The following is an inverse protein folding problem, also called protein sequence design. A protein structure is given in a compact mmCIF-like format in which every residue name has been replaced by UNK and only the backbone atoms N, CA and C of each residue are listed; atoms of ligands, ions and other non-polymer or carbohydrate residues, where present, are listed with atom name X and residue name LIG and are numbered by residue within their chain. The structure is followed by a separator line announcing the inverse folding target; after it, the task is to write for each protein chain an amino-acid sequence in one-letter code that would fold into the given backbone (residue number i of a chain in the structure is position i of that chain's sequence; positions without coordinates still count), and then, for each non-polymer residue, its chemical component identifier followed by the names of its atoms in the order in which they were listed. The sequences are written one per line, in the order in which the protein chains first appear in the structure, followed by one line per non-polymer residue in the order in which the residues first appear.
data_IF_833606748014
#
_entry.id   IF_833606748014
#
_cell.length_a   1.000
_cell.length_b   1.000
_cell.length_c   1.000
_cell.angle_alpha   90.00
_cell.angle_beta   90.00
_cell.angle_gamma   90.00
#
_symmetry.space_group_name_H-M   'P 1'
#
loop_
_entity.id
_entity.type
_entity.pdbx_description
1 polymer ?
#
# COMPACT_ATOMS: atom_id res chain seq x y z
N UNK A 1 -28.67 -20.08 2.07
CA UNK A 1 -28.44 -20.58 3.37
C UNK A 1 -27.34 -21.40 3.81
N UNK A 2 -27.45 -22.62 3.39
CA UNK A 2 -26.19 -23.38 3.90
C UNK A 2 -24.95 -23.21 2.77
N UNK A 3 -24.91 -22.82 1.55
CA UNK A 3 -23.69 -22.22 0.31
C UNK A 3 -23.42 -21.45 1.10
N UNK A 4 -23.92 -20.24 1.55
CA UNK A 4 -22.73 -19.05 2.50
C UNK A 4 -22.43 -19.45 3.36
N UNK A 5 -22.90 -20.06 3.85
CA UNK A 5 -22.38 -20.82 5.09
C UNK A 5 -20.91 -21.22 5.02
N UNK A 6 -21.11 -22.78 4.28
CA UNK A 6 -19.94 -23.30 3.90
C UNK A 6 -18.79 -22.40 3.15
N UNK A 7 -19.57 -21.71 2.49
CA UNK A 7 -18.27 -20.84 1.93
C UNK A 7 -17.69 -19.33 2.66
N UNK A 8 -18.50 -19.40 3.90
CA UNK A 8 -17.63 -18.59 5.09
C UNK A 8 -16.60 -19.58 5.82
N UNK A 9 -16.87 -20.68 5.59
CA UNK A 9 -16.08 -21.66 6.73
C UNK A 9 -14.80 -22.08 6.12
N UNK A 10 -14.94 -22.10 4.52
CA UNK A 10 -13.88 -22.31 3.82
C UNK A 10 -13.18 -21.46 3.37
N UNK A 11 -13.52 -20.06 3.23
CA UNK A 11 -13.02 -18.86 2.68
C UNK A 11 -13.11 -17.73 3.60
N UNK A 12 -11.98 -16.84 3.82
CA UNK A 12 -12.25 -15.50 4.26
C UNK A 12 -12.17 -14.29 3.53
N UNK A 13 -13.21 -14.10 3.64
CA UNK A 13 -14.04 -13.08 3.29
C UNK A 13 -14.21 -12.03 4.02
N UNK A 14 -14.16 -10.45 3.12
CA UNK A 14 -14.30 -9.55 4.02
C UNK A 14 -15.06 -8.41 3.10
N UNK A 15 -15.98 -7.55 3.32
CA UNK A 15 -16.80 -6.15 2.65
C UNK A 15 -16.42 -4.99 3.30
N UNK A 16 -16.07 -4.59 2.12
CA UNK A 16 -15.84 -2.68 2.66
C UNK A 16 -17.03 -2.40 3.18
N UNK A 17 -17.50 -1.45 4.47
CA UNK A 17 -18.06 -1.31 4.88
C UNK A 17 -19.09 0.16 4.06
N UNK A 18 -18.19 0.81 3.34
CA UNK A 18 -18.60 2.16 2.77
C UNK A 18 -18.67 1.85 1.05
N UNK A 19 -18.30 1.03 0.42
CA UNK A 19 -18.58 0.46 -0.65
C UNK A 19 -19.21 -0.51 -1.50
N UNK A 20 -19.58 -1.65 0.22
CA UNK A 20 -19.77 -3.26 -0.35
C UNK A 20 -19.23 -3.67 -0.95
N UNK A 21 -17.76 -3.69 -1.54
CA UNK A 21 -16.67 -4.28 -2.26
C UNK A 21 -16.76 -5.56 -1.04
N UNK A 22 -16.73 -6.95 -2.10
CA UNK A 22 -16.43 -7.78 -1.71
C UNK A 22 -15.02 -8.53 -1.68
N UNK A 23 -13.91 -8.97 -0.88
CA UNK A 23 -12.80 -9.45 -0.87
C UNK A 23 -12.85 -10.58 -0.52
N UNK A 24 -11.80 -11.31 -0.73
CA UNK A 24 -11.82 -12.80 -0.71
C UNK A 24 -10.21 -12.83 -0.36
N UNK A 25 -9.61 -13.44 0.92
CA UNK A 25 -7.88 -14.10 1.17
C UNK A 25 -7.66 -15.08 -0.01
N UNK A 26 -6.81 -14.42 -1.11
CA UNK A 26 -6.19 -15.32 -2.02
C UNK A 26 -4.93 -16.46 -1.54
N UNK A 27 -4.74 -16.61 -0.23
CA UNK A 27 -3.23 -17.06 0.52
C UNK A 27 -2.11 -16.05 0.89
N UNK A 28 -2.64 -14.68 0.13
CA UNK A 28 -1.37 -13.63 0.49
C UNK A 28 -2.31 -12.22 0.73
N UNK A 29 -3.40 -11.51 -0.15
CA UNK A 29 -4.51 -10.41 -0.19
C UNK A 29 -5.32 -10.87 -0.22
N UNK A 30 -6.13 -10.07 0.25
CA UNK A 30 -7.33 -9.81 0.09
C UNK A 30 -7.68 -9.07 -0.94
N UNK A 31 -8.17 -9.97 -2.24
CA UNK A 31 -8.32 -9.43 -3.50
C UNK A 31 -9.89 -9.60 -3.98
N UNK A 32 -10.35 -8.37 -4.62
CA UNK A 32 -11.74 -8.16 -4.96
C UNK A 32 -12.60 -8.84 -6.26
N UNK A 33 -11.07 -9.10 -6.72
CA UNK A 33 -11.45 -9.98 -8.30
C UNK A 33 -12.31 -10.99 -8.60
N UNK A 34 -11.41 -11.96 -7.57
CA UNK A 34 -11.51 -13.45 -7.11
C UNK A 34 -12.90 -13.47 -6.43
N UNK A 35 -13.29 -12.69 -5.86
CA UNK A 35 -14.44 -12.71 -4.82
C UNK A 35 -15.33 -13.73 -5.23
N UNK A 36 -16.27 -12.72 -5.92
CA UNK A 36 -17.40 -12.95 -7.01
C UNK A 36 -17.68 -14.20 -7.66
N UNK A 37 -16.36 -14.18 -8.63
CA UNK A 37 -16.08 -15.88 -9.23
C UNK A 37 -16.28 -17.13 -8.77
N UNK A 38 -15.63 -16.93 -7.16
CA UNK A 38 -15.55 -17.66 -6.50
C UNK A 38 -17.13 -18.17 -5.89
N UNK A 39 -17.62 -17.34 -5.55
CA UNK A 39 -19.46 -17.46 -4.83
C UNK A 39 -19.87 -17.89 -5.93
N UNK A 40 -19.99 -17.52 -7.46
CA UNK A 40 -20.72 -18.01 -8.67
C UNK A 40 -20.17 -19.60 -9.03
N UNK A 41 -18.87 -19.57 -9.10
CA UNK A 41 -18.62 -21.18 -9.05
C UNK A 41 -19.31 -21.68 -7.98
N UNK A 42 -19.08 -22.05 -7.04
CA UNK A 42 -19.48 -22.89 -5.83
C UNK A 42 -20.98 -22.92 -6.11
N UNK A 43 -21.74 -21.85 -5.93
CA UNK A 43 -23.52 -21.69 -6.54
C UNK A 43 -23.69 -22.41 -7.48
N UNK A 44 -23.28 -22.75 -8.88
CA UNK A 44 -23.31 -23.42 -9.76
C UNK A 44 -22.83 -25.04 -9.87
N UNK A 45 -21.77 -25.00 -9.07
CA UNK A 45 -21.60 -26.81 -8.63
C UNK A 45 -22.77 -27.10 -7.40
N UNK A 46 -22.56 -26.22 -6.40
CA UNK A 46 -23.89 -26.16 -5.02
C UNK A 46 -25.43 -26.72 -5.06
N UNK A 47 -25.97 -25.72 -5.93
CA UNK A 47 -26.89 -25.74 -6.24
C UNK A 47 -27.56 -26.15 -7.90
N UNK A 48 -28.31 -26.91 -7.65
CA UNK A 48 -28.91 -27.81 -9.49
C UNK A 48 -29.67 -26.68 -9.64
N UNK A 49 -29.79 -26.35 -11.15
CA UNK A 49 -30.11 -24.80 -11.67
C UNK A 49 -30.12 -23.51 -11.22
N UNK A 50 -29.20 -23.48 -10.78
CA UNK A 50 -28.42 -22.08 -9.89
C UNK A 50 -28.90 -20.88 -10.75
N UNK A 51 -29.83 -20.26 -10.54
CA UNK A 51 -30.42 -18.85 -10.95
C UNK A 51 -29.31 -17.57 -10.54
N UNK A 52 -29.31 -16.53 -11.30
CA UNK A 52 -28.52 -15.32 -10.99
C UNK A 52 -28.76 -14.78 -10.05
N UNK A 53 -30.16 -14.78 -9.34
CA UNK A 53 -31.36 -14.30 -8.64
C UNK A 53 -30.26 -15.12 -6.57
N UNK A 54 -30.51 -16.27 -6.92
CA UNK A 54 -29.71 -17.34 -5.63
C UNK A 54 -28.18 -16.92 -5.68
N UNK A 55 -27.29 -16.67 -6.85
CA UNK A 55 -26.16 -16.30 -6.72
C UNK A 55 -26.29 -15.10 -5.90
N UNK A 56 -26.95 -13.77 -5.63
CA UNK A 56 -26.90 -12.75 -5.43
C UNK A 56 -27.08 -12.57 -4.27
N UNK A 57 -27.91 -13.45 -3.82
CA UNK A 57 -28.83 -13.56 -2.15
C UNK A 57 -27.71 -14.46 -1.24
N UNK A 58 -26.75 -15.12 -2.03
CA UNK A 58 -25.51 -15.75 -1.21
C UNK A 58 -24.69 -14.58 -1.07
N UNK A 59 -23.60 -14.11 -2.45
CA UNK A 59 -23.19 -13.08 -2.48
C UNK A 59 -23.83 -11.84 -1.02
N UNK A 60 -25.27 -11.60 -0.97
CA UNK A 60 -25.56 -10.52 -0.23
C UNK A 60 -25.29 -10.97 1.44
N UNK A 61 -25.74 -12.67 0.99
CA UNK A 61 -25.71 -12.82 2.68
C UNK A 61 -23.74 -13.07 3.42
N UNK A 62 -23.11 -12.84 2.64
CA UNK A 62 -21.49 -13.42 2.95
C UNK A 62 -20.69 -11.70 3.35
N UNK A 63 -22.08 -10.87 2.48
CA UNK A 63 -21.29 -9.61 2.41
C UNK A 63 -21.42 -9.38 3.89
N UNK A 64 -23.26 -8.92 4.50
CA UNK A 64 -23.65 -8.93 5.72
C UNK A 64 -22.96 -9.18 6.75
N UNK A 65 -22.18 -10.61 6.41
CA UNK A 65 -21.51 -11.71 7.94
C UNK A 65 -20.11 -11.18 7.61
N UNK A 66 -19.83 -10.22 6.93
CA UNK A 66 -18.01 -9.94 6.54
C UNK A 66 -17.82 -8.16 6.63
N UNK A 67 -18.53 -7.77 6.94
CA UNK A 67 -18.55 -5.78 6.81
C UNK A 67 -17.28 -5.83 7.81
N UNK A 68 -16.36 -5.06 7.36
CA UNK A 68 -14.76 -4.29 8.02
C UNK A 68 -14.88 -3.19 7.43
N UNK A 69 -14.16 -2.09 8.45
CA UNK A 69 -14.31 -0.63 7.85
C UNK A 69 -12.74 -0.55 7.22
N UNK A 70 -12.56 0.11 6.02
CA UNK A 70 -11.15 0.06 5.61
C UNK A 70 -10.02 0.52 6.26
N UNK A 71 -10.22 1.22 7.42
CA UNK A 71 -9.01 1.94 7.99
C UNK A 71 -8.28 0.99 8.34
N UNK A 72 -8.99 -0.58 8.65
CA UNK A 72 -8.74 -1.74 9.52
C UNK A 72 -7.70 -2.43 8.70
N UNK A 73 -7.43 -2.38 7.30
CA UNK A 73 -6.63 -2.64 6.18
C UNK A 73 -5.43 -2.53 6.35
N UNK A 74 -4.42 -3.51 5.58
CA UNK A 74 -2.88 -3.57 5.93
C UNK A 74 -2.10 -2.85 7.51
N UNK A 75 -3.26 -2.93 8.32
CA UNK A 75 -2.64 -3.10 9.95
C UNK A 75 -2.83 -4.24 10.27
N UNK A 76 -1.78 -4.11 11.44
CA UNK A 76 -2.00 -5.66 12.17
C UNK A 76 -2.62 -5.03 13.61
N UNK A 77 -3.36 -5.42 14.29
CA UNK A 77 -3.47 -5.58 15.89
C UNK A 77 -2.32 -5.53 16.64
N UNK A 78 -2.11 -4.63 17.65
CA UNK A 78 -1.21 -5.37 19.09
C UNK A 78 -1.73 -6.72 19.12
N UNK A 79 -1.28 -7.69 19.88
CA UNK A 79 -1.63 -8.69 20.69
C UNK A 79 -1.67 -8.65 22.23
N UNK A 80 -1.33 -7.19 22.09
CA UNK A 80 -1.49 -7.07 24.32
C UNK A 80 -2.37 -6.28 23.80
N UNK A 81 -2.93 -4.94 23.60
CA UNK A 81 -3.79 -4.11 23.41
C UNK A 81 -5.27 -4.69 22.61
N UNK A 82 -4.87 -5.38 21.85
CA UNK A 82 -5.90 -6.37 20.75
C UNK A 82 -6.11 -5.01 20.02
N UNK A 83 -5.84 -3.93 19.59
CA UNK A 83 -5.91 -2.70 19.24
C UNK A 83 -6.11 -1.41 20.09
N UNK A 84 -6.53 -1.62 21.20
CA UNK A 84 -6.68 -0.17 22.24
C UNK A 84 -5.81 0.55 22.46
N UNK A 85 -4.58 0.39 22.06
CA UNK A 85 -3.29 0.76 22.02
C UNK A 85 -2.76 1.17 24.04
N UNK A 86 -4.17 0.77 24.35
CA UNK A 86 -3.76 0.41 26.10
C UNK A 86 -3.67 -0.43 26.73
N UNK A 87 -3.38 -1.05 27.54
CA UNK A 87 -2.86 -2.35 28.96
C UNK A 87 -3.74 -2.17 29.39
N UNK A 88 -4.46 -3.05 30.27
CA UNK A 88 -5.36 -3.62 31.32
C UNK A 88 -5.93 -2.67 32.22
N UNK A 89 -4.50 -1.77 32.40
CA UNK A 89 -4.69 -0.66 33.59
C UNK A 89 -4.49 0.68 32.96
N UNK A 90 -5.28 0.58 31.67
CA UNK A 90 -5.67 2.14 31.02
C UNK A 90 -4.05 2.82 30.54
N UNK A 91 -3.21 2.23 30.97
CA UNK A 91 -1.75 2.72 30.77
C UNK A 91 -1.21 2.20 29.09
N UNK A 92 -0.69 3.36 28.63
CA UNK A 92 0.21 2.97 26.82
C UNK A 92 0.54 1.70 27.04
N UNK A 93 -0.07 1.06 26.30
CA UNK A 93 0.38 -0.29 25.97
C UNK A 93 2.16 -0.28 25.75
N UNK A 94 2.56 -0.87 26.19
CA UNK A 94 4.23 -1.14 25.62
C UNK A 94 4.89 -1.80 24.47
N UNK A 95 4.04 -2.74 23.90
CA UNK A 95 4.79 -3.55 22.73
C UNK A 95 4.03 -2.49 21.22
N UNK A 96 3.23 -1.66 21.73
CA UNK A 96 2.83 -0.89 20.47
C UNK A 96 3.15 0.35 20.72
N UNK A 97 3.81 0.95 21.31
CA UNK A 97 3.67 2.24 21.85
C UNK A 97 2.59 2.77 22.13
N UNK A 98 1.22 2.66 22.53
CA UNK A 98 -0.07 3.75 22.47
C UNK A 98 -0.74 3.30 20.97
N UNK A 99 -0.31 2.70 19.93
CA UNK A 99 -0.64 3.22 18.11
C UNK A 99 -2.17 1.39 18.27
N UNK A 100 -1.58 0.97 18.93
CA UNK A 100 -2.86 0.00 18.99
C UNK A 100 -2.69 -1.18 17.96
N UNK A 101 -1.90 -0.50 16.75
CA UNK A 101 -1.99 -1.80 16.36
C UNK A 101 -0.28 -1.44 15.16
N UNK A 102 0.32 -2.72 14.55
CA UNK A 102 1.62 -1.84 13.59
C UNK A 102 1.22 -2.25 12.30
N UNK A 103 2.25 -1.30 11.57
CA UNK A 103 2.24 -1.52 10.15
C UNK A 103 2.92 -2.42 9.48
N UNK A 104 2.16 -3.09 8.35
CA UNK A 104 2.48 -4.45 7.95
C UNK A 104 2.46 -4.24 6.45
N UNK A 105 4.04 -4.44 5.88
CA UNK A 105 4.09 -4.81 4.74
C UNK A 105 4.09 -6.19 4.07
N UNK A 106 3.23 -6.61 2.93
CA UNK A 106 3.24 -7.86 2.26
C UNK A 106 4.14 -8.44 1.06
N UNK A 107 4.95 -9.08 1.60
CA UNK A 107 5.94 -9.10 0.19
C UNK A 107 5.92 -10.78 -0.19
N UNK A 108 6.90 -11.04 -1.70
CA UNK A 108 6.50 -12.25 -1.82
C UNK A 108 6.32 -13.45 -1.25
N UNK A 109 7.43 -13.47 -0.51
CA UNK A 109 7.22 -14.41 0.37
C UNK A 109 6.60 -14.55 2.23
N UNK A 110 6.21 -13.65 2.11
CA UNK A 110 5.35 -12.87 3.83
C UNK A 110 5.19 -11.82 3.86
N UNK A 111 5.20 -11.56 5.26
CA UNK A 111 4.73 -10.63 6.03
C UNK A 111 5.28 -9.81 6.57
N UNK A 112 5.94 -8.62 6.32
CA UNK A 112 7.23 -7.81 7.54
C UNK A 112 6.33 -6.63 8.16
N UNK A 113 6.66 -6.85 9.81
CA UNK A 113 6.32 -5.63 10.38
C UNK A 113 6.98 -4.37 10.48
N UNK A 114 7.57 -3.25 10.51
CA UNK A 114 8.18 -2.30 9.69
C UNK A 114 8.39 -1.77 11.28
N UNK A 115 7.27 -1.83 12.01
CA UNK A 115 7.94 -1.28 13.21
C UNK A 115 8.64 -2.30 14.09
N UNK A 116 8.73 -3.03 14.46
CA UNK A 116 9.42 -4.00 14.66
C UNK A 116 10.54 -4.82 14.27
N UNK A 117 10.57 -5.13 12.58
CA UNK A 117 11.00 -5.37 11.43
C UNK A 117 11.34 -7.36 12.30
N UNK A 118 10.10 -7.87 12.50
CA UNK A 118 9.76 -8.95 12.61
C UNK A 118 9.11 -9.53 11.10
N UNK A 119 9.62 -10.54 10.64
CA UNK A 119 9.05 -11.33 9.35
C UNK A 119 8.37 -12.41 9.92
N UNK A 120 6.66 -12.57 9.12
CA UNK A 120 6.26 -13.64 9.49
C UNK A 120 5.38 -14.18 7.99
N UNK A 121 4.73 -15.46 8.20
CA UNK A 121 4.01 -16.20 7.25
C UNK A 121 2.69 -15.21 6.79
N UNK A 122 2.70 -15.25 5.94
CA UNK A 122 0.93 -14.54 5.35
C UNK A 122 -0.02 -15.14 6.20
N UNK A 123 -1.07 -14.42 6.57
CA UNK A 123 -2.19 -14.32 7.22
C UNK A 123 -2.97 -13.66 7.10
N UNK A 124 -4.14 -14.15 6.74
CA UNK A 124 -5.66 -13.33 6.69
C UNK A 124 -5.62 -12.45 7.53
N UNK A 125 -5.57 -12.56 8.78
CA UNK A 125 -5.99 -11.37 9.73
C UNK A 125 -5.23 -10.26 9.41
N UNK A 126 -3.96 -10.06 8.88
CA UNK A 126 -3.29 -8.78 8.37
C UNK A 126 -3.79 -7.96 7.46
N UNK A 127 -4.84 -8.24 7.28
CA UNK A 127 -5.93 -7.20 6.05
C UNK A 127 -4.96 -7.12 4.78
N UNK A 128 -4.45 -7.40 5.00
CA UNK A 128 -3.24 -7.02 3.95
C UNK A 128 -4.18 -6.95 2.39
N UNK A 129 -4.40 -5.60 1.54
CA UNK A 129 -4.82 -5.73 0.09
C UNK A 129 -4.20 -5.61 -1.13
N UNK A 130 -2.51 -5.61 -0.84
CA UNK A 130 -1.72 -5.51 -1.60
C UNK A 130 -0.37 -6.44 -1.45
N UNK A 131 0.48 -6.71 -1.99
CA UNK A 131 1.90 -7.31 -1.95
C UNK A 131 3.02 -6.48 -2.78
N UNK A 132 4.21 -6.18 -2.16
CA UNK A 132 5.11 -6.01 -3.19
C UNK A 132 5.96 -7.10 -3.75
N UNK A 133 6.05 -7.21 -4.96
CA UNK A 133 6.79 -8.72 -5.32
C UNK A 133 8.17 -8.26 -5.35
N UNK A 134 8.41 -8.53 -3.92
CA UNK A 134 10.01 -8.86 -3.36
C UNK A 134 10.03 -9.34 -2.25
N UNK A 135 10.94 -10.75 -2.01
CA UNK A 135 11.55 -11.53 -0.99
C UNK A 135 12.22 -10.70 -0.09
N UNK A 136 11.30 -11.00 1.35
CA UNK A 136 12.34 -11.00 2.53
C UNK A 136 13.70 -11.88 2.41
N UNK A 137 14.89 -11.41 2.65
CA UNK A 137 15.87 -12.38 3.14
C UNK A 137 15.95 -12.60 4.53
N UNK A 138 15.68 -13.55 4.56
CA UNK A 138 15.27 -13.79 6.82
C UNK A 138 16.99 -14.00 7.01
N UNK A 139 18.15 -14.03 5.98
CA UNK A 139 19.48 -14.11 6.57
C UNK A 139 20.22 -12.96 6.96
N UNK A 140 19.57 -11.67 6.14
CA UNK A 140 19.72 -10.20 6.14
C UNK A 140 19.99 -10.03 7.63
N UNK A 141 20.79 -9.58 8.58
CA UNK A 141 21.13 -8.94 9.92
C UNK A 141 20.71 -7.49 9.17
N UNK A 142 19.42 -7.38 10.05
CA UNK A 142 19.59 -5.81 10.11
C UNK A 142 20.27 -5.07 10.65
N UNK A 143 21.00 -3.95 9.95
CA UNK A 143 22.05 -3.30 10.88
C UNK A 143 21.12 -2.30 11.93
N UNK A 144 22.03 -2.67 12.96
CA UNK A 144 22.02 -2.03 14.52
C UNK A 144 22.22 -0.22 14.33
N UNK A 145 22.99 -0.09 13.37
CA UNK A 145 23.40 1.41 13.54
C UNK A 145 22.54 2.08 12.18
N UNK A 146 22.28 3.40 12.12
CA UNK A 146 21.67 4.40 11.23
C UNK A 146 22.26 5.17 10.31
N UNK A 147 22.40 5.41 8.56
CA UNK A 147 23.32 6.45 8.02
C UNK A 147 23.58 6.13 6.90
N UNK A 148 24.40 7.13 6.59
CA UNK A 148 24.50 6.54 5.20
C UNK A 148 25.52 5.85 4.84
N UNK A 149 26.68 5.53 6.01
CA UNK A 149 27.79 4.72 6.09
C UNK A 149 27.08 3.16 5.89
N UNK A 150 25.98 3.16 6.75
CA UNK A 150 25.46 1.72 6.75
C UNK A 150 24.74 1.25 5.58
N UNK A 151 24.02 2.30 4.61
CA UNK A 151 23.41 1.91 3.68
C UNK A 151 24.45 1.57 2.93
N UNK A 152 25.42 2.80 2.37
CA UNK A 152 26.35 2.48 1.65
C UNK A 152 26.95 0.93 1.72
N UNK A 153 27.41 0.22 2.91
CA UNK A 153 27.82 -0.81 3.52
C UNK A 153 26.78 -2.24 2.49
N UNK A 154 25.38 -1.86 3.19
CA UNK A 154 24.16 -2.81 2.42
C UNK A 154 24.64 -2.83 0.90
N UNK A 155 24.86 -1.79 0.24
CA UNK A 155 24.17 -1.94 -0.97
C UNK A 155 25.65 -1.68 -1.82
N UNK A 156 27.39 -1.69 -1.23
CA UNK A 156 28.26 -1.68 -1.81
C UNK A 156 28.66 -3.03 -2.80
N UNK A 157 28.62 -2.58 -4.17
CA UNK A 157 28.99 -3.81 -5.20
C UNK A 157 27.92 -4.42 -5.80
N UNK A 158 26.44 -3.83 -5.71
CA UNK A 158 25.61 -4.23 -6.46
C UNK A 158 24.94 -3.39 -7.61
N UNK A 159 24.45 -3.27 -8.71
CA UNK A 159 24.16 -2.63 -9.72
C UNK A 159 23.51 -1.27 -9.65
N UNK A 160 22.86 -1.38 -8.89
CA UNK A 160 22.04 -0.29 -8.21
C UNK A 160 22.49 0.38 -7.23
N UNK A 161 23.66 0.33 -6.51
CA UNK A 161 24.45 1.17 -6.13
C UNK A 161 25.29 2.07 -6.88
N UNK A 162 25.85 1.36 -7.59
CA UNK A 162 26.53 1.92 -9.12
C UNK A 162 25.96 2.92 -9.83
N UNK A 163 24.84 2.79 -9.88
CA UNK A 163 23.44 3.48 -10.86
C UNK A 163 23.27 4.65 -9.62
N UNK A 164 22.62 4.44 -8.85
CA UNK A 164 22.33 5.64 -7.87
C UNK A 164 23.37 6.71 -7.38
N UNK A 165 24.56 5.94 -7.34
CA UNK A 165 25.38 6.79 -7.00
C UNK A 165 26.18 8.08 -8.63
N UNK A 166 26.45 7.10 -9.47
CA UNK A 166 26.14 8.17 -11.04
C UNK A 166 25.42 8.84 -11.29
N UNK A 167 23.92 8.35 -10.82
CA UNK A 167 23.12 9.56 -10.71
C UNK A 167 23.38 10.80 -10.23
N UNK A 168 23.64 11.02 -8.93
CA UNK A 168 23.93 11.83 -8.15
C UNK A 168 25.22 12.52 -8.37
N UNK A 169 26.31 11.95 -8.68
CA UNK A 169 27.48 12.18 -8.87
C UNK A 169 27.93 14.03 -9.35
N UNK A 170 28.21 15.00 -8.27
CA UNK A 170 28.21 16.29 -9.05
C UNK A 170 29.38 16.62 -9.70
N UNK A 171 29.57 16.58 -10.87
CA UNK A 171 31.14 16.95 -11.69
C UNK A 171 31.98 16.51 -11.45
N UNK A 172 31.63 14.97 -11.72
CA UNK A 172 32.52 13.73 -11.41
C UNK A 172 33.01 12.99 -10.22
N UNK A 173 32.46 14.26 -8.99
CA UNK A 173 32.75 13.87 -8.20
C UNK A 173 31.77 13.61 -6.96
N UNK A 174 32.21 12.24 -6.28
CA UNK A 174 31.17 11.94 -5.43
C UNK A 174 31.46 12.49 -3.84
N UNK A 175 30.84 13.86 -3.68
CA UNK A 175 31.08 14.07 -2.37
C UNK A 175 30.17 14.15 -1.37
N UNK A 176 30.27 14.77 -0.25
CA UNK A 176 29.46 14.85 0.85
C UNK A 176 27.86 14.95 0.32
N UNK A 177 27.66 16.46 -0.73
CA UNK A 177 26.50 16.70 -0.66
C UNK A 177 25.70 15.96 -1.72
N UNK A 178 26.77 15.05 -2.68
CA UNK A 178 25.93 13.47 -3.60
C UNK A 178 25.93 12.37 -2.35
N UNK A 179 26.65 12.56 -1.20
CA UNK A 179 26.13 11.64 -0.79
C UNK A 179 24.56 11.78 0.15
N UNK A 180 24.67 13.27 0.50
CA UNK A 180 23.42 13.29 1.10
C UNK A 180 21.97 13.33 0.02
N UNK A 181 22.54 13.38 -0.79
CA UNK A 181 21.22 13.21 -2.26
C UNK A 181 20.75 12.10 -2.63
N UNK A 182 21.72 11.11 -2.56
CA UNK A 182 21.79 9.69 -2.33
C UNK A 182 20.96 9.02 -1.81
N UNK A 183 20.93 9.98 0.00
CA UNK A 183 20.50 9.26 1.05
C UNK A 183 18.71 9.64 0.88
N UNK A 184 18.54 10.94 0.47
CA UNK A 184 17.55 11.31 0.49
C UNK A 184 16.58 10.84 -0.30
N UNK A 185 17.25 10.18 -1.82
CA UNK A 185 16.49 9.51 -2.69
C UNK A 185 15.93 8.25 -2.23
N UNK A 186 16.72 7.31 -1.72
CA UNK A 186 16.66 6.23 -0.97
C UNK A 186 15.49 6.43 0.25
N UNK A 187 15.87 7.33 0.69
CA UNK A 187 14.78 7.73 2.17
C UNK A 187 13.29 8.17 1.28
N UNK A 188 13.50 8.19 0.54
CA UNK A 188 12.07 8.67 -0.53
C UNK A 188 11.09 7.56 -1.19
N UNK A 189 12.01 6.53 -1.25
CA UNK A 189 12.12 5.39 -1.64
C UNK A 189 10.95 4.69 -0.28
N UNK A 190 12.01 4.72 0.80
CA UNK A 190 11.42 4.45 1.94
C UNK A 190 9.98 4.85 2.20
N UNK A 191 9.90 6.00 2.03
CA UNK A 191 8.73 6.78 2.61
C UNK A 191 7.12 6.29 1.71
N UNK A 192 7.63 5.60 0.64
CA UNK A 192 6.29 5.27 0.23
C UNK A 192 5.98 3.87 0.66
N UNK A 193 6.64 3.26 1.76
CA UNK A 193 5.83 2.58 2.83
C UNK A 193 5.68 2.65 3.88
N UNK A 194 5.18 4.01 4.18
CA UNK A 194 5.14 4.16 5.17
C UNK A 194 3.42 4.57 5.08
N UNK A 195 2.43 4.30 5.45
CA UNK A 195 1.12 4.33 5.39
C UNK A 195 0.35 5.37 6.23
N UNK A 196 1.07 6.09 6.90
CA UNK A 196 0.56 7.54 7.48
C UNK A 196 1.07 8.70 6.71
N UNK A 197 0.65 9.59 7.08
CA UNK A 197 1.17 11.10 6.17
C UNK A 197 1.45 12.28 7.38
N UNK A 198 2.13 11.33 8.39
CA UNK A 198 3.13 11.77 9.11
C UNK A 198 4.02 12.76 8.50
N UNK A 199 4.33 12.60 7.36
CA UNK A 199 5.25 13.45 6.58
C UNK A 199 4.49 14.30 5.33
N UNK A 200 3.82 15.41 5.54
CA UNK A 200 3.17 16.46 4.62
C UNK A 200 3.97 16.58 3.36
N UNK A 201 4.39 15.12 2.11
CA UNK A 201 5.77 15.99 1.78
C UNK A 201 5.35 15.30 0.36
N UNK A 202 6.11 16.19 -1.07
CA UNK A 202 5.80 15.25 -1.99
C UNK A 202 7.51 15.23 -2.76
N UNK A 203 7.85 14.20 -3.00
CA UNK A 203 9.59 14.25 -3.55
C UNK A 203 9.61 14.69 -5.23
N UNK A 204 10.78 15.66 -5.35
CA UNK A 204 10.57 15.98 -6.70
C UNK A 204 11.89 15.87 -7.44
N UNK A 205 12.09 15.04 -8.12
CA UNK A 205 13.54 14.99 -8.85
C UNK A 205 13.34 15.28 -9.83
N UNK A 206 14.72 16.90 -9.61
CA UNK A 206 14.97 18.09 -10.41
C UNK A 206 16.17 17.38 -11.26
N UNK A 207 16.66 17.95 -12.15
CA UNK A 207 17.81 17.51 -13.39
C UNK A 207 17.53 18.23 -14.88
N UNK A 208 18.97 18.41 -15.37
CA UNK A 208 18.98 18.64 -16.87
C UNK A 208 18.89 17.09 -17.59
N UNK A 209 17.90 16.61 -18.84
CA UNK A 209 18.06 15.32 -19.04
C UNK A 209 18.91 14.52 -19.09
N UNK A 210 18.76 13.67 -19.63
CA UNK A 210 19.11 12.07 -19.68
C UNK A 210 20.39 11.72 -18.38
N UNK A 211 19.83 12.38 -17.67
CA UNK A 211 20.32 11.70 -16.06
C UNK A 211 20.17 10.75 -15.20
N UNK A 212 19.57 10.09 -15.98
CA UNK A 212 18.89 8.54 -15.22
C UNK A 212 17.58 8.81 -14.38
N UNK A 213 17.05 9.76 -14.13
CA UNK A 213 15.67 10.31 -13.75
C UNK A 213 14.19 9.20 -13.79
N UNK A 214 14.27 9.11 -15.28
CA UNK A 214 13.24 7.88 -15.53
C UNK A 214 13.65 6.48 -15.18
N UNK A 215 14.56 6.24 -15.27
CA UNK A 215 15.28 4.89 -14.90
C UNK A 215 14.93 4.68 -13.62
N UNK A 216 15.50 5.93 -12.32
CA UNK A 216 15.06 6.07 -11.16
C UNK A 216 13.32 5.47 -10.92
N UNK A 217 12.23 5.89 -11.85
CA UNK A 217 11.06 6.02 -11.56
C UNK A 217 11.00 4.26 -11.83
N UNK A 218 11.31 4.38 -12.90
CA UNK A 218 10.78 3.06 -13.04
C UNK A 218 11.57 1.65 -13.05
N UNK A 219 12.48 1.96 -11.62
CA UNK A 219 12.87 1.24 -11.04
C UNK A 219 12.28 1.14 -9.44
N UNK A 220 11.41 1.88 -9.21
CA UNK A 220 10.65 2.04 -7.96
C UNK A 220 9.06 1.40 -8.63
N UNK A 221 8.98 1.75 -9.69
CA UNK A 221 7.69 0.86 -10.27
C UNK A 221 8.11 -0.62 -10.28
N UNK A 222 8.73 -1.31 -10.60
CA UNK A 222 9.68 -2.71 -10.68
C UNK A 222 9.53 -2.93 -9.22
N UNK A 223 9.76 -2.01 -8.26
CA UNK A 223 10.44 -2.51 -7.13
C UNK A 223 9.52 -2.32 -6.50
N UNK A 224 8.37 -1.48 -6.13
CA UNK A 224 6.89 -1.84 -5.39
C UNK A 224 5.93 -2.27 -5.97
N UNK A 225 6.20 -2.96 -7.34
CA UNK A 225 4.96 -3.16 -8.31
C UNK A 225 3.89 -2.07 -8.71
N UNK A 226 4.37 -2.63 -10.10
CA UNK A 226 3.23 -1.98 -11.42
C UNK A 226 1.93 -1.35 -10.98
N UNK A 227 1.73 -2.91 -10.05
CA UNK A 227 -0.25 -2.35 -9.93
C UNK A 227 -0.35 -1.70 -8.51
N UNK A 228 0.67 -1.65 -7.28
CA UNK A 228 0.55 -0.29 -6.17
C UNK A 228 0.95 0.83 -6.28
N UNK A 229 1.42 1.45 -7.95
CA UNK A 229 2.15 2.65 -8.35
C UNK A 229 0.42 3.34 -9.02
N UNK A 230 0.09 4.38 -9.48
CA UNK A 230 -0.55 5.14 -10.34
C UNK A 230 0.66 6.03 -10.93
N UNK A 231 0.20 6.42 -12.27
CA UNK A 231 0.69 7.41 -13.23
C UNK A 231 -0.14 8.91 -13.58
N UNK A 232 -1.08 9.27 -12.63
CA UNK A 232 -1.81 10.62 -13.01
C UNK A 232 -1.18 11.84 -12.86
N UNK A 233 -1.33 12.02 -13.89
CA UNK A 233 -0.60 13.93 -14.03
C UNK A 233 -1.07 14.51 -12.59
N UNK A 234 -0.42 15.55 -12.48
CA UNK A 234 -0.65 16.72 -11.18
C UNK A 234 -2.12 17.56 -12.07
N UNK A 235 -2.57 17.49 -12.95
CA UNK A 235 -3.25 18.37 -13.92
C UNK A 235 -4.54 17.49 -13.49
N UNK A 236 -4.33 16.60 -13.53
CA UNK A 236 -6.01 15.32 -13.56
C UNK A 236 -6.28 15.25 -12.08
N UNK A 237 -5.36 15.10 -11.42
CA UNK A 237 -4.99 15.32 -9.69
C UNK A 237 -5.59 16.55 -9.50
N UNK A 238 -5.43 18.07 -10.02
CA UNK A 238 -5.91 18.73 -9.38
C UNK A 238 -7.49 19.08 -10.45
N UNK A 239 -8.09 18.58 -11.31
CA UNK A 239 -8.83 18.73 -11.81
C UNK A 239 -10.07 18.02 -11.01
N UNK A 240 -9.78 16.72 -10.19
CA UNK A 240 -10.55 15.62 -9.42
C UNK A 240 -11.35 14.68 -10.78
N UNK A 241 -12.48 14.88 -10.06
CA UNK A 241 -13.69 13.48 -10.02
C UNK A 241 -12.99 12.11 -10.60
N UNK A 242 -13.67 11.40 -11.39
CA UNK A 242 -13.34 9.73 -11.20
C UNK A 242 -11.97 9.53 -11.01
N UNK A 243 -11.45 10.34 -11.68
CA UNK A 243 -9.44 9.98 -11.64
C UNK A 243 -9.17 9.87 -10.47
N UNK A 244 -9.61 10.43 -9.49
CA UNK A 244 -8.86 10.32 -7.93
C UNK A 244 -9.24 9.12 -7.60
N UNK A 245 -9.81 8.23 -7.51
CA UNK A 245 -10.56 7.21 -6.80
C UNK A 245 -9.26 5.82 -7.34
N UNK A 246 -8.34 6.44 -8.64
CA UNK A 246 -7.70 5.68 -8.57
C UNK A 246 -6.55 5.21 -7.46
N UNK A 247 -5.80 6.49 -7.20
CA UNK A 247 -5.69 6.49 -6.06
C UNK A 247 -5.62 5.57 -4.82
N UNK A 248 -7.32 5.10 -4.73
CA UNK A 248 -7.39 4.30 -3.53
C UNK A 248 -6.56 3.03 -3.30
N UNK A 249 -6.09 2.68 -2.63
CA UNK A 249 -5.30 1.11 -2.34
C UNK A 249 -4.25 1.64 -3.04
N UNK A 250 -3.71 2.79 -3.30
CA UNK A 250 -2.13 2.52 -3.80
C UNK A 250 -1.22 3.26 -3.14
N UNK A 251 0.03 2.79 -3.42
CA UNK A 251 1.30 2.83 -2.40
C UNK A 251 1.61 4.39 -2.56
N UNK A 252 1.75 4.66 -3.89
CA UNK A 252 2.26 5.45 -4.53
C UNK A 252 1.83 6.21 -5.92
N UNK A 253 2.31 7.77 -6.19
CA UNK A 253 1.62 8.17 -7.63
C UNK A 253 2.85 8.96 -7.92
N UNK A 254 2.97 8.33 -9.20
CA UNK A 254 4.27 8.56 -9.69
C UNK A 254 4.34 9.43 -11.38
N UNK A 255 4.63 10.71 -11.70
CA UNK A 255 4.25 11.03 -13.05
C UNK A 255 5.82 11.76 -12.85
N UNK A 256 6.17 11.73 -14.41
CA UNK A 256 7.32 12.06 -14.79
C UNK A 256 7.81 13.63 -15.21
N UNK A 257 6.63 14.44 -15.95
CA UNK A 257 6.79 15.51 -16.27
C UNK A 257 6.14 16.81 -16.08
N UNK A 258 6.47 17.56 -15.68
CA UNK A 258 5.94 18.92 -14.20
C UNK A 258 5.93 19.98 -15.30
N UNK A 259 4.84 20.28 -16.31
CA UNK A 259 4.80 21.74 -17.04
C UNK A 259 4.72 23.08 -16.01
N UNK A 260 5.18 24.02 -16.17
CA UNK A 260 5.42 25.32 -15.29
C UNK A 260 3.96 25.73 -15.08
N UNK A 261 3.26 25.41 -16.30
CA UNK A 261 1.73 26.20 -16.23
C UNK A 261 0.65 25.20 -15.21
N UNK A 262 0.71 23.60 -15.06
CA UNK A 262 0.05 23.13 -14.01
C UNK A 262 -0.16 23.21 -12.82
N UNK A 263 0.79 23.86 -12.13
CA UNK A 263 0.75 23.96 -10.54
C UNK A 263 -0.44 24.98 -10.06
N UNK A 264 -1.20 26.00 -11.05
CA UNK A 264 -1.97 26.65 -11.16
C UNK A 264 -3.81 26.63 -10.00
N UNK A 265 -3.29 25.18 -9.81
CA UNK A 265 -5.08 24.51 -9.23
C UNK A 265 -4.20 23.66 -8.09
N UNK A 266 -3.37 23.80 -6.79
CA UNK A 266 -3.18 22.75 -6.37
C UNK A 266 -3.83 22.52 -4.75
N UNK A 267 -5.14 22.88 -4.27
CA UNK A 267 -5.95 22.75 -3.77
C UNK A 267 -5.73 21.22 -3.63
N UNK A 268 -6.55 20.24 -4.57
CA UNK A 268 -6.96 18.69 -3.71
C UNK A 268 -5.77 18.19 -4.03
N UNK A 269 -4.36 18.37 -4.74
CA UNK A 269 -3.13 18.20 -4.73
C UNK A 269 -2.46 18.05 -3.28
N UNK A 270 -2.44 19.30 -2.46
CA UNK A 270 -2.26 19.81 -0.89
C UNK A 270 -3.60 18.86 0.03
N UNK A 271 -4.32 18.40 -0.16
CA UNK A 271 -5.26 18.06 0.12
C UNK A 271 -4.65 16.23 -0.03
N UNK A 272 -4.64 15.71 -0.62
CA UNK A 272 -3.80 14.15 -0.76
C UNK A 272 -2.70 14.40 -0.06
N UNK A 273 -1.34 15.11 -0.19
CA UNK A 273 -0.25 15.37 0.45
C UNK A 273 -0.68 15.19 2.05
N UNK A 274 -1.60 16.39 2.29
CA UNK A 274 -1.97 16.64 3.64
C UNK A 274 -2.63 15.23 4.59
N UNK A 275 -2.95 14.33 3.95
CA UNK A 275 -3.95 13.34 3.99
C UNK A 275 -4.92 13.52 4.83
N UNK A 276 -5.55 14.83 4.14
CA UNK A 276 -7.20 14.87 4.50
C UNK A 276 -7.95 14.00 3.87
N UNK A 277 -8.88 13.47 4.80
CA UNK A 277 -10.20 12.70 3.17
C UNK A 277 -10.75 13.65 2.39
N UNK A 278 -10.87 12.80 1.19
CA UNK A 278 -11.34 13.26 0.13
C UNK A 278 -12.16 12.33 -0.66
N UNK A 279 -13.06 12.94 -0.57
CA UNK A 279 -14.34 12.74 -1.30
C UNK A 279 -14.13 12.55 -3.00
N UNK A 280 -13.86 11.32 -3.15
CA UNK A 280 -13.73 10.30 -4.68
C UNK A 280 -15.03 9.42 -4.90
N UNK A 281 -15.41 9.08 -5.83
CA UNK A 281 -16.41 8.39 -7.08
C UNK A 281 -15.83 7.39 -7.79
N UNK A 282 -16.57 6.46 -7.74
CA UNK A 282 -15.86 5.25 -9.21
C UNK A 282 -17.20 5.49 -9.72
N UNK A 283 -17.19 5.26 -11.11
CA UNK A 283 -18.09 5.34 -12.28
C UNK A 283 -19.43 4.41 -11.47
N UNK A 284 -20.52 4.92 -11.44
CA UNK A 284 -21.97 4.28 -11.26
C UNK A 284 -21.98 3.54 -10.17
N UNK A 285 -20.80 4.09 -9.19
CA UNK A 285 -21.19 4.07 -7.31
C UNK A 285 -21.29 4.92 -6.23
N UNK A 286 -21.31 5.01 -5.27
CA UNK A 286 -22.09 5.84 -4.44
C UNK A 286 -20.10 6.59 -3.92
N UNK A 287 -20.33 7.81 -4.14
CA UNK A 287 -19.21 8.54 -3.43
C UNK A 287 -18.85 7.99 -2.13
N UNK A 288 -17.40 7.86 -1.71
CA UNK A 288 -17.12 7.75 -0.62
C UNK A 288 -15.66 8.30 -0.12
N UNK A 289 -15.15 8.45 0.84
CA UNK A 289 -13.94 9.42 1.60
C UNK A 289 -12.83 8.21 1.49
N UNK A 290 -11.94 8.80 0.85
CA UNK A 290 -10.21 8.12 0.75
C UNK A 290 -9.34 8.86 1.54
N UNK A 291 -8.43 8.45 2.09
CA UNK A 291 -7.87 9.04 2.97
C UNK A 291 -6.18 8.38 1.85
N UNK A 292 -5.44 9.10 1.72
CA UNK A 292 -4.05 8.87 0.94
C UNK A 292 -2.79 8.74 2.35
#
# INVERSE_FOLDING_TARGET
GAVADALLEKHHFKTYKDTDDLLVWDGKIYNSQLSESIVKETCEIDIEECSAHQCSEVIAKIKRRSYVVRELFNYFPCSECKGEGKDKDDCMCDLCKGKGSFNVITLENGTLNIDTLNFMEHNHRNLSTFYIPTTWDTNTSLPTESGFAMVEKQLQGTKFWKYITECFTINKVFDTESQKNVYTALESMAFILLKNNAITKSVMYIGSGSNGKSVLLEYIDQLFGKKNITHIPIQEISEGGFVLSRLDGKLGNIFADIESTEMRKSGKFKQIIGGEGIEVQQKYQDPYTMYS
#
